data_IF_470101818493
#
_entry.id   IF_470101818493
#
_cell.length_a   1.000
_cell.length_b   1.000
_cell.length_c   1.000
_cell.angle_alpha   90.00
_cell.angle_beta   90.00
_cell.angle_gamma   90.00
#
_symmetry.space_group_name_H-M   'P 1'
#
loop_
_entity.id
_entity.type
_entity.pdbx_description
1 polymer ?
#
# COMPACT_ATOMS: atom_id res chain seq x y z
N UNK A 1 20.83 14.51 25.36
CA UNK A 1 19.54 14.58 25.79
C UNK A 1 18.50 15.01 25.13
N UNK A 2 17.33 14.65 24.57
CA UNK A 2 16.04 15.38 24.17
C UNK A 2 15.46 13.99 23.25
N UNK A 3 15.01 12.91 23.88
CA UNK A 3 13.54 12.77 24.39
C UNK A 3 12.18 12.62 23.18
N UNK A 4 12.42 11.21 22.60
CA UNK A 4 10.91 10.63 22.32
C UNK A 4 9.42 11.55 21.94
N UNK A 5 9.25 11.49 21.35
CA UNK A 5 7.95 11.40 20.49
C UNK A 5 7.87 12.04 19.28
N UNK A 6 7.42 11.32 18.11
CA UNK A 6 6.14 10.68 18.17
C UNK A 6 6.37 9.73 16.84
N UNK A 7 6.71 8.72 16.15
CA UNK A 7 5.00 7.66 16.05
C UNK A 7 5.48 6.36 16.12
N UNK A 8 5.30 6.25 17.57
CA UNK A 8 4.76 4.78 18.22
C UNK A 8 3.30 4.08 17.60
N UNK A 9 3.06 4.79 16.36
CA UNK A 9 1.91 3.64 15.67
C UNK A 9 1.89 2.70 15.76
N UNK A 10 1.55 1.68 15.90
CA UNK A 10 2.51 0.35 15.71
C UNK A 10 2.34 -0.06 13.93
N UNK A 11 3.48 -0.62 13.71
CA UNK A 11 4.01 -0.80 12.11
C UNK A 11 3.07 -1.55 11.47
N UNK A 12 2.10 -1.36 10.56
CA UNK A 12 1.57 -2.07 9.56
C UNK A 12 2.83 -3.33 9.53
N UNK A 13 2.43 -4.95 9.95
CA UNK A 13 3.20 -5.70 9.02
C UNK A 13 2.79 -6.02 7.81
N UNK A 14 3.71 -6.87 7.55
CA UNK A 14 3.24 -7.49 5.35
C UNK A 14 1.78 -8.72 5.86
N UNK A 15 1.93 -9.36 7.45
CA UNK A 15 0.76 -10.27 7.80
C UNK A 15 -0.64 -9.46 8.24
N UNK A 16 -0.77 -8.07 8.59
CA UNK A 16 -1.66 -7.17 9.23
C UNK A 16 -2.15 -6.67 8.22
N UNK A 17 -1.42 -6.14 7.01
CA UNK A 17 -1.37 -5.54 5.74
C UNK A 17 -2.32 -6.55 4.70
N UNK A 18 -1.82 -7.57 4.71
CA UNK A 18 -2.88 -8.77 4.27
C UNK A 18 -3.96 -9.11 4.55
N UNK A 19 -4.21 -9.08 6.12
CA UNK A 19 -5.05 -9.13 6.60
C UNK A 19 -6.23 -7.77 6.29
N UNK A 20 -5.66 -6.81 6.29
CA UNK A 20 -6.16 -5.74 6.18
C UNK A 20 -7.50 -5.60 5.08
N UNK A 21 -6.33 -5.79 3.65
CA UNK A 21 -6.46 -6.26 2.01
C UNK A 21 -8.10 -7.38 1.73
N UNK A 22 -7.81 -8.39 2.38
CA UNK A 22 -8.86 -9.16 2.98
C UNK A 22 -9.73 -8.61 3.33
N UNK A 23 -9.78 -7.87 4.38
CA UNK A 23 -11.24 -7.60 5.36
C UNK A 23 -11.73 -6.55 4.17
N UNK A 24 -10.86 -5.91 3.45
CA UNK A 24 -11.81 -4.70 2.79
C UNK A 24 -12.89 -5.66 1.65
N UNK A 25 -11.90 -6.16 1.33
CA UNK A 25 -12.96 -7.18 0.38
C UNK A 25 -13.99 -7.81 0.89
N UNK A 26 -13.89 -8.28 2.24
CA UNK A 26 -15.06 -8.14 2.58
C UNK A 26 -16.44 -7.46 3.09
N UNK A 27 -15.77 -6.46 3.70
CA UNK A 27 -16.77 -5.32 4.35
C UNK A 27 -16.38 -4.24 3.28
N UNK A 28 -17.47 -4.47 2.21
CA UNK A 28 -17.46 -2.85 1.14
C UNK A 28 -17.48 -1.70 1.67
N UNK A 29 -17.99 -0.83 0.94
CA UNK A 29 -18.02 0.85 1.75
C UNK A 29 -19.40 1.09 1.98
N UNK A 30 -20.38 0.02 1.70
CA UNK A 30 -22.07 0.14 2.52
C UNK A 30 -22.14 -0.55 3.47
N UNK A 31 -21.42 -1.31 4.22
CA UNK A 31 -21.11 -2.29 5.12
C UNK A 31 -21.48 -0.80 6.47
N UNK A 32 -22.08 -1.05 7.74
CA UNK A 32 -22.34 -0.43 8.48
C UNK A 32 -21.09 -0.63 9.43
N UNK A 33 -20.85 0.72 10.45
CA UNK A 33 -19.76 0.01 11.22
C UNK A 33 -18.38 -0.85 10.84
N UNK A 34 -17.98 -0.24 9.04
CA UNK A 34 -17.12 -1.09 8.54
C UNK A 34 -15.65 -1.10 8.87
N UNK A 35 -14.86 0.04 9.88
CA UNK A 35 -13.72 0.35 10.17
C UNK A 35 -13.44 -0.78 11.62
N UNK A 36 -14.78 -1.00 12.59
CA UNK A 36 -14.87 -1.75 13.56
C UNK A 36 -14.49 -3.49 13.06
N UNK A 37 -15.48 -3.33 12.10
CA UNK A 37 -15.14 -4.72 11.50
C UNK A 37 -13.99 -5.64 10.96
N UNK A 38 -13.21 -3.93 10.14
CA UNK A 38 -11.90 -4.70 10.07
C UNK A 38 -10.83 -4.47 10.51
N UNK A 39 -11.33 -3.67 11.71
CA UNK A 39 -10.41 -3.54 12.99
C UNK A 39 -10.00 -5.36 13.49
N UNK A 40 -11.10 -5.58 13.45
CA UNK A 40 -11.44 -6.73 14.38
C UNK A 40 -11.01 -8.14 13.56
N UNK A 41 -11.23 -7.74 12.28
CA UNK A 41 -10.59 -9.00 11.29
C UNK A 41 -9.20 -9.17 11.29
N UNK A 42 -8.61 -7.85 11.44
CA UNK A 42 -6.77 -7.85 10.92
C UNK A 42 -6.61 -7.79 12.73
N UNK A 43 -7.19 -7.91 13.64
CA UNK A 43 -6.76 -8.21 14.91
C UNK A 43 -5.47 -7.43 16.10
N UNK A 44 -5.80 -6.99 16.88
CA UNK A 44 -4.84 -5.73 17.24
C UNK A 44 -4.50 -4.12 16.90
N UNK A 45 -5.48 -4.06 16.07
CA UNK A 45 -5.65 -2.75 15.66
C UNK A 45 -6.99 -1.77 16.18
N UNK A 46 -7.03 -0.48 16.74
CA UNK A 46 -8.65 0.11 16.42
C UNK A 46 -9.15 0.51 15.32
N UNK A 47 -10.41 0.89 15.12
CA UNK A 47 -10.92 1.45 14.01
C UNK A 47 -10.25 2.07 13.18
N UNK A 48 -9.49 3.57 14.70
CA UNK A 48 -9.15 4.85 13.88
C UNK A 48 -7.75 4.32 13.40
N UNK A 49 -6.86 3.54 13.72
CA UNK A 49 -5.81 2.93 12.91
C UNK A 49 -6.33 2.52 11.58
N UNK A 50 -6.79 1.91 11.38
CA UNK A 50 -7.52 1.40 10.16
C UNK A 50 -7.71 2.54 9.49
N UNK A 51 -8.76 3.13 9.69
CA UNK A 51 -8.97 4.32 8.84
C UNK A 51 -7.86 5.20 8.29
N UNK A 52 -7.03 5.30 9.46
CA UNK A 52 -5.47 6.30 8.77
C UNK A 52 -5.32 5.47 7.92
N UNK A 53 -4.62 4.01 7.72
CA UNK A 53 -4.14 3.21 6.80
C UNK A 53 -5.09 2.99 5.98
N UNK A 54 -6.35 3.39 5.24
CA UNK A 54 -7.23 3.21 4.67
C UNK A 54 -6.95 4.64 3.32
N UNK A 55 -7.00 5.51 4.26
CA UNK A 55 -6.52 7.15 3.80
C UNK A 55 -4.99 7.40 3.46
N UNK A 56 -3.95 6.22 3.82
CA UNK A 56 -3.02 6.22 3.10
C UNK A 56 -2.91 5.36 1.74
N UNK A 57 -3.63 4.39 1.97
CA UNK A 57 -3.53 3.68 0.90
C UNK A 57 -3.98 4.71 -0.53
N UNK A 58 -5.62 5.39 -0.27
CA UNK A 58 -6.25 6.09 -1.06
C UNK A 58 -5.26 7.06 -1.82
N UNK A 59 -4.35 7.81 -1.01
CA UNK A 59 -3.05 8.62 -1.30
C UNK A 59 -2.24 8.26 -2.02
N UNK A 60 -1.90 6.88 -2.07
CA UNK A 60 -1.01 6.24 -2.79
C UNK A 60 -2.25 5.63 -3.94
N UNK A 61 -2.45 5.24 -3.97
CA UNK A 61 -3.39 5.23 -5.00
C UNK A 61 -3.52 6.32 -6.50
N UNK A 62 -3.76 7.49 -5.23
CA UNK A 62 -4.07 8.84 -6.07
C UNK A 62 -2.50 8.94 -6.87
N UNK A 63 -1.65 9.06 -6.30
CA UNK A 63 -0.02 9.26 -6.56
C UNK A 63 0.39 8.16 -7.81
N UNK A 64 0.02 7.20 -7.92
CA UNK A 64 -0.05 6.05 -8.97
C UNK A 64 -0.99 6.32 -10.06
N UNK A 65 -1.99 6.80 -10.05
CA UNK A 65 -3.19 7.51 -11.30
C UNK A 65 -2.81 8.81 -11.35
N UNK A 66 -2.29 9.68 -10.96
CA UNK A 66 -1.35 11.06 -11.48
C UNK A 66 0.37 10.61 -12.13
N UNK A 67 0.32 9.49 -11.85
CA UNK A 67 2.01 9.09 -12.22
C UNK A 67 2.73 10.41 -12.13
N UNK A 68 3.02 10.43 -10.52
CA UNK A 68 3.48 10.50 -9.94
C UNK A 68 4.34 10.56 -9.01
N UNK A 69 4.34 8.71 -9.53
CA UNK A 69 5.12 7.71 -8.81
C UNK A 69 6.51 7.55 -10.22
N UNK A 70 7.79 7.59 -9.48
CA UNK A 70 8.60 7.11 -10.42
C UNK A 70 9.02 5.66 -11.32
N UNK A 71 8.60 5.84 -11.97
CA UNK A 71 8.85 4.18 -12.87
C UNK A 71 10.27 3.89 -12.37
N UNK A 72 10.43 2.30 -12.20
CA UNK A 72 11.44 1.64 -11.65
C UNK A 72 12.19 1.59 -12.93
N UNK A 73 13.51 1.91 -12.69
CA UNK A 73 14.58 2.00 -14.32
C UNK A 73 14.49 0.71 -14.64
N UNK A 74 13.53 -0.17 -15.19
CA UNK A 74 14.19 -1.36 -15.81
C UNK A 74 15.25 -1.26 -17.03
N UNK A 75 16.43 -1.18 -16.78
CA UNK A 75 17.56 -1.05 -17.61
C UNK A 75 17.21 -2.28 -18.80
N UNK A 76 16.72 -1.93 -19.90
CA UNK A 76 17.03 -2.40 -21.15
C UNK A 76 19.03 -2.97 -21.15
N UNK A 77 19.06 -4.08 -20.40
CA UNK A 77 20.55 -4.72 -20.98
C UNK A 77 20.43 -5.86 -22.25
N UNK A 78 20.33 -5.04 -23.10
CA UNK A 78 21.52 -6.11 -24.71
C UNK A 78 20.31 -6.36 -25.63
N UNK A 79 19.63 -6.33 -26.29
CA UNK A 79 19.03 -7.29 -27.20
C UNK A 79 18.88 -5.92 -28.66
N UNK A 80 19.89 -5.68 -29.56
CA UNK A 80 20.31 -5.62 -30.71
C UNK A 80 21.81 -4.93 -31.23
N UNK A 81 22.62 -6.26 -31.28
CA UNK A 81 23.86 -6.20 -32.08
C UNK A 81 23.42 -7.61 -32.75
N UNK A 82 23.15 -7.38 -34.04
CA UNK A 82 23.99 -7.52 -35.18
C UNK A 82 23.44 -6.65 -36.81
N UNK A 83 24.56 -6.84 -37.11
CA UNK A 83 24.56 -6.36 -38.91
C UNK A 83 24.11 -7.34 -39.46
N UNK A 84 23.40 -7.36 -40.44
CA UNK A 84 23.43 -7.84 -41.81
C UNK A 84 22.91 -6.87 -42.94
N UNK A 85 24.89 -6.17 -43.35
CA UNK A 85 25.17 -5.78 -44.70
C UNK A 85 24.76 -6.36 -45.70
N UNK A 86 23.27 -6.57 -46.36
CA UNK A 86 23.04 -6.97 -47.71
C UNK A 86 23.84 -5.85 -48.91
N UNK A 87 25.05 -6.58 -49.35
CA UNK A 87 25.64 -6.44 -50.34
C UNK A 87 25.52 -8.05 -51.38
#
# INVERSE_FOLDING_TARGET
MASSSMSATGSWSAKDNKAFERALAVYDKDTPERWNNVATAVGGKTPEEVKSHYELLLRDIGHIESGQVPFPNYNKSSAETDQEKKR
#
